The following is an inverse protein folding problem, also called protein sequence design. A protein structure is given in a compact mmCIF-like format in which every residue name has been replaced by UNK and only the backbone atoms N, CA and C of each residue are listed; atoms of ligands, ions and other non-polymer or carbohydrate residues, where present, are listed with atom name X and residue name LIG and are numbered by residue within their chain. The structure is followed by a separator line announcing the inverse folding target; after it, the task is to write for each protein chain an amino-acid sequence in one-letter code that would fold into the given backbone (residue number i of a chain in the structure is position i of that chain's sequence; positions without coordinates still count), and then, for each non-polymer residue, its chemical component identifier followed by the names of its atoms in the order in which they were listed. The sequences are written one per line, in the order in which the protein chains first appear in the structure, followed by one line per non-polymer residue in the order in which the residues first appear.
data_IF_230206659905
#
_entry.id   IF_230206659905
#
_cell.length_a   1.000
_cell.length_b   1.000
_cell.length_c   1.000
_cell.angle_alpha   90.00
_cell.angle_beta   90.00
_cell.angle_gamma   90.00
#
_symmetry.space_group_name_H-M   'P 1'
#
loop_
_entity.id
_entity.type
_entity.pdbx_description
1 polymer ?
#
# COMPACT_ATOMS: atom_id res chain seq x y z
N UNK A 1 9.10 -16.85 2.25
CA UNK A 1 9.48 -16.89 0.72
C UNK A 1 8.99 -18.08 -0.09
N UNK A 2 8.26 -17.45 -0.56
CA UNK A 2 7.90 -18.37 -2.08
C UNK A 2 8.23 -19.78 -2.30
N UNK A 3 9.14 -20.29 -1.76
CA UNK A 3 9.70 -21.56 -1.94
C UNK A 3 8.95 -22.50 -2.98
N UNK A 4 7.99 -22.95 -2.74
CA UNK A 4 7.03 -23.64 -4.00
C UNK A 4 6.42 -22.79 -5.06
N UNK A 5 7.20 -22.25 -6.33
CA UNK A 5 6.47 -22.17 -7.29
C UNK A 5 5.28 -22.60 -8.19
N UNK A 6 4.51 -23.33 -7.77
CA UNK A 6 3.39 -23.91 -7.55
C UNK A 6 2.23 -22.35 -8.62
N UNK A 7 2.60 -23.28 -9.91
CA UNK A 7 1.76 -21.72 -11.10
C UNK A 7 0.18 -22.64 -11.25
N UNK A 8 -0.61 -22.13 -10.82
CA UNK A 8 -2.12 -22.23 -11.16
C UNK A 8 -2.85 -21.47 -12.17
N UNK A 9 -3.94 -22.06 -13.03
CA UNK A 9 -4.50 -21.35 -13.79
C UNK A 9 -5.74 -21.33 -13.57
N UNK A 10 -6.34 -19.97 -13.31
CA UNK A 10 -7.77 -19.91 -12.71
C UNK A 10 -8.71 -19.49 -13.71
N UNK A 11 -9.61 -20.01 -14.12
CA UNK A 11 -10.76 -19.61 -15.08
C UNK A 11 -12.02 -19.20 -14.21
N UNK A 12 -12.44 -18.43 -14.63
CA UNK A 12 -13.52 -17.56 -13.92
C UNK A 12 -14.30 -17.26 -14.57
N UNK A 13 -15.88 -17.06 -14.54
CA UNK A 13 -16.87 -16.54 -14.81
C UNK A 13 -16.63 -14.97 -14.85
N UNK A 14 -16.87 -13.91 -15.52
CA UNK A 14 -17.31 -12.67 -15.23
C UNK A 14 -17.50 -12.18 -14.17
N UNK A 15 -19.01 -12.68 -13.82
CA UNK A 15 -20.04 -12.60 -12.17
C UNK A 15 -18.85 -13.47 -10.88
N UNK A 16 -18.28 -14.21 -10.90
CA UNK A 16 -17.44 -14.68 -10.32
C UNK A 16 -16.17 -13.95 -9.44
N UNK A 17 -15.23 -12.93 -10.75
CA UNK A 17 -14.58 -11.77 -11.01
C UNK A 17 -15.02 -10.43 -10.28
N UNK A 18 -16.14 -10.52 -10.75
CA UNK A 18 -16.65 -8.86 -10.01
C UNK A 18 -17.09 -9.51 -8.60
N UNK A 19 -17.99 -10.43 -8.10
CA UNK A 19 -17.87 -10.77 -6.53
C UNK A 19 -17.03 -10.93 -5.66
N UNK A 20 -15.83 -11.31 -6.54
CA UNK A 20 -14.48 -11.36 -5.58
C UNK A 20 -13.84 -9.57 -5.56
N UNK A 21 -14.02 -8.92 -6.40
CA UNK A 21 -13.64 -7.56 -6.52
C UNK A 21 -14.59 -6.69 -5.54
N UNK A 22 -15.66 -7.09 -5.47
CA UNK A 22 -16.52 -6.36 -4.26
C UNK A 22 -15.98 -6.66 -2.82
N UNK A 23 -15.40 -8.07 -2.47
CA UNK A 23 -15.23 -8.71 -1.45
C UNK A 23 -13.87 -8.18 -1.08
N UNK A 24 -12.88 -7.72 -2.42
CA UNK A 24 -11.76 -7.20 -2.02
C UNK A 24 -11.67 -5.50 -1.56
N UNK A 25 -12.82 -5.11 -1.76
CA UNK A 25 -13.83 -3.51 -1.81
C UNK A 25 -13.83 -3.70 -0.22
N UNK A 26 -14.56 -4.67 0.24
CA UNK A 26 -15.18 -5.28 1.16
C UNK A 26 -14.31 -4.93 2.73
N UNK A 27 -12.95 -6.03 2.16
CA UNK A 27 -12.39 -6.46 3.18
C UNK A 27 -11.01 -5.11 3.53
N UNK A 28 -11.10 -4.40 2.08
CA UNK A 28 -10.02 -3.24 2.18
C UNK A 28 -10.69 -2.05 3.23
N UNK A 29 -11.76 -2.04 2.93
CA UNK A 29 -12.62 -1.29 4.28
C UNK A 29 -12.55 -1.76 5.68
N UNK A 30 -13.20 -3.10 6.15
CA UNK A 30 -13.18 -3.85 7.11
C UNK A 30 -11.69 -3.75 8.25
N UNK A 31 -10.82 -3.93 7.22
CA UNK A 31 -9.34 -4.63 8.19
C UNK A 31 -8.61 -3.16 7.87
N UNK A 32 -9.32 -2.18 7.40
CA UNK A 32 -8.59 -0.92 6.94
C UNK A 32 -6.70 -1.19 6.17
N UNK A 33 -6.45 -1.87 5.72
CA UNK A 33 -5.52 -2.32 4.99
C UNK A 33 -6.07 -2.82 3.93
N UNK A 34 -4.72 -2.74 2.75
CA UNK A 34 -5.10 -2.67 1.21
C UNK A 34 -4.96 -4.09 1.26
N UNK A 35 -6.14 -4.43 0.46
CA UNK A 35 -6.56 -6.24 -0.07
C UNK A 35 -6.58 -5.96 -1.90
N UNK A 36 -5.90 -7.12 -2.18
CA UNK A 36 -6.04 -6.88 -3.76
C UNK A 36 -6.43 -7.75 -4.01
N UNK A 37 -7.25 -7.77 -5.82
CA UNK A 37 -7.69 -9.29 -6.20
C UNK A 37 -6.61 -10.31 -6.00
N UNK A 38 -5.84 -10.29 -6.22
CA UNK A 38 -5.06 -11.29 -6.16
C UNK A 38 -4.86 -11.92 -4.39
N UNK A 39 -4.96 -11.34 -3.29
CA UNK A 39 -4.82 -11.92 -2.30
C UNK A 39 -6.37 -12.62 -2.10
N UNK A 40 -7.49 -11.94 -3.06
CA UNK A 40 -8.93 -12.83 -2.52
C UNK A 40 -9.35 -14.07 -3.51
N UNK A 41 -8.21 -13.85 -4.89
CA UNK A 41 -8.34 -15.16 -5.72
C UNK A 41 -7.47 -16.18 -4.59
N UNK A 42 -6.28 -15.90 -4.45
CA UNK A 42 -5.45 -16.94 -3.65
C UNK A 42 -5.90 -17.85 -2.24
N UNK A 43 -6.59 -16.93 -1.47
CA UNK A 43 -7.58 -17.47 -0.59
C UNK A 43 -8.64 -18.30 -0.74
N UNK A 44 -9.36 -17.71 -1.96
CA UNK A 44 -10.23 -18.50 -2.63
C UNK A 44 -9.58 -20.25 -3.13
N UNK A 45 -8.25 -20.10 -3.97
CA UNK A 45 -7.75 -21.14 -4.23
C UNK A 45 -7.30 -21.70 -3.05
N UNK A 46 -6.85 -21.65 -1.83
CA UNK A 46 -6.54 -22.50 -0.79
C UNK A 46 -7.41 -22.63 0.00
N UNK A 47 -8.79 -22.15 -0.30
CA UNK A 47 -10.12 -22.73 0.49
C UNK A 47 -10.78 -23.59 -0.31
N UNK A 48 -10.42 -24.17 -1.38
CA UNK A 48 -10.78 -24.97 -2.68
C UNK A 48 -11.97 -24.47 -3.44
N UNK A 49 -12.09 -23.14 -3.68
CA UNK A 49 -12.98 -22.22 -4.37
C UNK A 49 -14.35 -21.73 -3.70
N UNK A 50 -14.63 -22.13 -2.09
CA UNK A 50 -15.38 -21.95 -1.46
C UNK A 50 -16.47 -21.05 -1.95
N UNK A 51 -17.78 -20.79 -1.48
CA UNK A 51 -18.75 -19.25 -1.90
C UNK A 51 -17.86 -18.42 -0.91
N UNK A 52 -17.89 -17.18 -1.24
CA UNK A 52 -16.98 -16.05 -0.97
C UNK A 52 -17.73 -15.81 0.07
N UNK A 53 -18.94 -16.45 0.69
CA UNK A 53 -19.28 -15.67 1.76
C UNK A 53 -18.81 -16.76 3.56
N UNK A 54 -17.72 -17.73 2.91
CA UNK A 54 -17.27 -18.39 3.97
C UNK A 54 -16.61 -17.62 5.04
N UNK A 55 -16.44 -17.93 6.05
CA UNK A 55 -15.79 -17.32 7.34
C UNK A 55 -14.37 -17.33 6.59
N UNK A 56 -13.91 -19.23 6.78
CA UNK A 56 -12.39 -19.32 6.73
C UNK A 56 -11.86 -18.61 5.39
N UNK A 57 -12.76 -18.35 4.43
CA UNK A 57 -12.15 -17.27 3.06
C UNK A 57 -11.53 -15.86 4.29
N UNK A 58 -12.51 -15.07 4.87
CA UNK A 58 -12.13 -14.35 5.40
C UNK A 58 -11.20 -13.79 6.27
N UNK A 59 -10.82 -15.21 7.00
CA UNK A 59 -9.97 -14.95 7.91
C UNK A 59 -8.58 -15.18 7.40
N UNK A 60 -8.79 -16.05 5.84
CA UNK A 60 -7.23 -16.40 5.26
C UNK A 60 -7.26 -15.40 4.00
N UNK A 61 -7.69 -14.55 3.96
CA UNK A 61 -7.88 -12.90 3.47
C UNK A 61 -7.09 -11.89 4.04
N UNK A 62 -7.70 -12.20 5.53
CA UNK A 62 -7.13 -11.45 6.66
C UNK A 62 -5.64 -11.51 6.97
N UNK A 63 -5.26 -13.25 7.07
CA UNK A 63 -3.73 -13.11 7.25
C UNK A 63 -2.97 -13.01 5.97
N UNK A 64 -3.53 -13.51 4.94
CA UNK A 64 -2.27 -12.66 3.41
C UNK A 64 -2.43 -11.42 3.78
N UNK A 65 -3.38 -10.21 3.91
CA UNK A 65 -3.33 -9.07 4.06
C UNK A 65 -2.03 -8.15 5.35
N UNK A 66 -2.09 -8.97 6.06
CA UNK A 66 -1.44 -8.75 7.22
C UNK A 66 -0.05 -9.15 6.83
N UNK A 67 0.07 -10.43 6.29
CA UNK A 67 1.80 -10.52 5.95
C UNK A 67 2.23 -9.84 5.21
N UNK A 68 1.67 -9.48 3.48
CA UNK A 68 1.62 -9.11 2.75
C UNK A 68 2.26 -7.01 3.27
N UNK A 69 1.57 -6.70 4.42
CA UNK A 69 1.90 -5.47 5.03
C UNK A 69 3.22 -5.45 6.04
N UNK A 70 3.31 -6.60 6.61
CA UNK A 70 4.31 -6.91 6.85
C UNK A 70 5.54 -7.29 6.09
N UNK A 71 5.76 -7.87 5.19
CA UNK A 71 6.47 -8.05 4.02
C UNK A 71 6.89 -6.01 3.42
N UNK A 72 5.75 -5.90 2.52
CA UNK A 72 6.05 -4.29 2.84
C UNK A 72 6.54 -3.61 3.82
N UNK A 73 6.38 -3.62 5.09
CA UNK A 73 6.71 -2.96 6.60
C UNK A 73 8.44 -3.32 6.25
N UNK A 74 8.70 -4.39 6.13
CA UNK A 74 10.57 -4.83 6.13
C UNK A 74 11.38 -4.37 4.99
N UNK A 75 10.64 -4.58 3.76
CA UNK A 75 10.91 -4.16 3.14
C UNK A 75 11.22 -2.11 2.44
N UNK A 76 10.53 -1.81 3.07
CA UNK A 76 10.79 -0.27 3.53
C UNK A 76 11.79 0.11 4.85
N UNK A 77 12.03 -0.66 5.87
CA UNK A 77 12.85 -0.41 6.95
C UNK A 77 14.59 -1.04 6.57
N UNK A 78 14.42 -2.00 5.38
CA UNK A 78 15.95 -2.16 4.62
C UNK A 78 16.24 -1.65 3.42
N UNK A 79 14.76 -0.59 3.29
CA UNK A 79 15.12 0.52 1.88
C UNK A 79 15.62 2.02 3.03
N UNK A 80 15.08 1.99 4.18
CA UNK A 80 15.59 3.28 4.90
C UNK A 80 17.06 3.34 5.73
N UNK A 81 17.86 2.14 5.63
CA UNK A 81 18.87 1.98 6.16
C UNK A 81 20.16 2.71 5.11
N UNK A 82 19.97 2.67 4.05
CA UNK A 82 21.16 3.68 2.95
C UNK A 82 20.18 4.95 2.80
N UNK A 83 19.08 6.01 3.44
CA UNK A 83 18.82 7.25 3.47
C UNK A 83 18.87 7.77 4.79
N UNK A 84 19.73 7.22 5.07
CA UNK A 84 20.32 7.60 7.28
C UNK A 84 21.74 8.37 6.73
N UNK A 85 22.63 8.60 5.52
CA UNK A 85 23.96 9.75 5.28
C UNK A 85 23.07 11.03 4.48
N UNK A 86 22.03 11.31 4.79
CA UNK A 86 21.86 13.12 4.37
C UNK A 86 20.80 13.81 5.10
N UNK A 87 21.10 13.38 6.64
CA UNK A 87 20.76 15.07 7.78
C UNK A 87 21.49 15.36 8.02
N UNK A 88 22.28 15.92 6.68
CA UNK A 88 23.59 17.05 7.07
C UNK A 88 23.10 18.47 6.27
N UNK A 89 22.40 19.15 7.22
CA UNK A 89 22.24 20.88 6.23
C UNK A 89 21.37 20.69 5.52
N UNK A 90 20.06 20.83 5.90
CA UNK A 90 18.77 21.77 5.84
C UNK A 90 18.98 22.96 7.10
N UNK A 91 19.44 24.11 7.16
CA UNK A 91 19.20 25.49 7.69
C UNK A 91 18.05 25.54 7.40
N UNK A 92 17.98 26.25 8.01
CA UNK A 92 16.29 27.40 8.02
C UNK A 92 16.17 28.31 7.01
N UNK A 93 15.30 28.12 6.05
CA UNK A 93 14.78 28.88 4.82
C UNK A 93 14.86 29.86 5.15
N UNK A 94 15.71 30.74 5.63
CA UNK A 94 15.05 32.04 5.59
C UNK A 94 13.90 32.81 4.37
N UNK A 95 12.93 33.31 4.68
CA UNK A 95 11.47 34.10 3.93
C UNK A 95 12.54 35.63 3.75
N UNK A 96 13.22 35.85 2.42
CA UNK A 96 13.14 37.42 2.35
C UNK A 96 12.00 38.41 2.37
N UNK A 97 11.25 38.87 3.33
CA UNK A 97 10.49 39.78 3.55
C UNK A 97 11.16 41.01 2.59
N UNK A 98 10.10 42.28 1.83
CA UNK A 98 10.27 42.68 0.99
C UNK A 98 9.94 43.92 2.16
N UNK A 99 10.92 44.39 2.89
CA UNK A 99 10.76 46.20 3.11
C UNK A 99 12.43 46.64 3.24
N UNK A 100 12.15 48.08 2.52
CA UNK A 100 13.45 49.20 3.08
C UNK A 100 15.14 49.32 2.14
N UNK A 101 14.76 49.43 1.43
CA UNK A 101 16.01 50.29 0.93
C UNK A 101 15.38 52.05 0.24
N UNK A 102 15.11 52.68 1.52
CA UNK A 102 15.25 54.11 1.97
C UNK A 102 16.44 54.77 0.13
N UNK A 103 15.48 55.66 0.19
CA UNK A 103 16.01 57.02 -0.07
C UNK A 103 17.76 57.34 -1.19
N UNK A 104 17.30 58.12 -1.77
CA UNK A 104 18.05 59.54 -2.20
C UNK A 104 17.48 60.50 -3.73
N UNK A 105 16.83 61.35 -3.79
CA UNK A 105 16.84 62.62 -3.63
C UNK A 105 17.04 63.11 -5.73
N UNK A 106 15.76 63.31 -5.68
CA UNK A 106 16.26 65.10 -6.67
C UNK A 106 14.97 65.18 -7.64
N UNK A 107 13.72 66.44 -7.17
CA UNK A 107 14.31 67.78 -7.66
C UNK A 107 14.47 67.65 -9.37
N UNK A 108 13.15 68.07 -9.96
CA UNK A 108 13.08 69.01 -10.81
C UNK A 108 11.48 68.76 -11.34
#
# INVERSE_FOLDING_TARGET
MFADKTKVLLILSQADLDRARVVAGKATTALKLPVSLQIVLRALIEEGLKHVDNPALLDNIEGQAHAVRQIRSVARQGWGGRAGQDRGNRGPATRPGPDGRERQRRRT
#
